data_IF_017194341617
#
_entry.id   IF_017194341617
#
_cell.length_a   1.000
_cell.length_b   1.000
_cell.length_c   1.000
_cell.angle_alpha   90.00
_cell.angle_beta   90.00
_cell.angle_gamma   90.00
#
_symmetry.space_group_name_H-M   'P 1'
#
loop_
_entity.id
_entity.type
_entity.pdbx_description
1 polymer ?
#
# COMPACT_ATOMS: atom_id res chain seq x y z
N UNK A 1 26.68 -20.07 -15.80
CA UNK A 1 25.50 -19.46 -16.09
C UNK A 1 24.69 -19.46 -14.07
N UNK A 2 25.35 -20.37 -13.44
CA UNK A 2 24.87 -20.40 -12.28
C UNK A 2 24.61 -19.00 -11.21
N UNK A 3 26.18 -18.53 -11.35
CA UNK A 3 26.15 -17.26 -10.57
C UNK A 3 25.16 -16.03 -10.86
N UNK A 4 24.84 -15.50 -12.18
CA UNK A 4 23.58 -14.80 -12.47
C UNK A 4 22.57 -15.26 -12.24
N UNK A 5 22.15 -16.47 -12.12
CA UNK A 5 21.20 -16.69 -11.41
C UNK A 5 20.75 -16.47 -9.76
N UNK A 6 21.66 -16.14 -8.75
CA UNK A 6 21.72 -15.85 -7.65
C UNK A 6 21.23 -14.30 -7.72
N UNK A 7 22.55 -13.34 -8.48
CA UNK A 7 22.55 -12.04 -8.58
C UNK A 7 20.62 -11.46 -8.56
N UNK A 8 20.48 -12.12 -9.99
CA UNK A 8 18.94 -11.90 -10.33
C UNK A 8 17.96 -11.69 -9.07
N UNK A 9 18.26 -13.19 -8.16
CA UNK A 9 17.42 -13.57 -7.18
C UNK A 9 17.07 -12.00 -6.01
N UNK A 10 18.66 -11.62 -5.53
CA UNK A 10 19.34 -10.60 -4.50
C UNK A 10 18.54 -9.09 -5.03
N UNK A 11 18.65 -9.05 -6.33
CA UNK A 11 18.29 -8.24 -7.18
C UNK A 11 16.59 -7.52 -6.85
N UNK A 12 16.08 -8.85 -7.18
CA UNK A 12 14.65 -9.36 -7.02
C UNK A 12 13.94 -9.00 -5.82
N UNK A 13 15.13 -9.29 -4.55
CA UNK A 13 14.09 -9.46 -2.93
C UNK A 13 14.84 -7.54 -3.05
N UNK A 14 15.73 -6.76 -2.91
CA UNK A 14 15.98 -5.57 -2.81
C UNK A 14 14.96 -4.65 -3.92
N UNK A 15 14.10 -5.42 -4.61
CA UNK A 15 13.55 -4.60 -5.65
C UNK A 15 12.01 -5.00 -4.71
N UNK A 16 11.80 -5.53 -4.23
CA UNK A 16 10.60 -6.03 -3.14
C UNK A 16 10.89 -5.27 -2.03
N UNK A 17 12.01 -5.28 -1.16
CA UNK A 17 11.94 -4.26 0.01
C UNK A 17 11.72 -2.70 -0.25
N UNK A 18 12.21 -2.64 -2.02
CA UNK A 18 12.11 -1.29 -2.43
C UNK A 18 10.59 -0.89 -2.72
N UNK A 19 10.23 -1.81 -3.31
CA UNK A 19 8.14 -1.41 -3.70
C UNK A 19 7.18 -1.44 -2.51
N UNK A 20 8.23 -2.19 -1.25
CA UNK A 20 7.45 -1.96 0.28
C UNK A 20 7.43 -1.07 0.79
N UNK A 21 8.57 0.05 0.73
CA UNK A 21 8.95 0.98 1.07
C UNK A 21 7.66 2.70 0.29
N UNK A 22 7.23 1.93 -0.81
CA UNK A 22 6.17 2.79 -1.34
C UNK A 22 5.31 2.96 -1.28
N UNK A 23 4.80 1.56 -0.59
CA UNK A 23 2.97 1.70 -0.09
C UNK A 23 3.43 2.13 1.42
N UNK A 24 4.25 1.17 2.19
CA UNK A 24 4.29 1.76 3.39
C UNK A 24 4.10 3.12 4.43
N UNK A 25 4.50 4.32 3.62
CA UNK A 25 4.05 5.38 3.64
C UNK A 25 2.93 5.86 3.66
N UNK A 26 2.55 5.37 2.67
CA UNK A 26 0.90 5.82 2.13
C UNK A 26 0.11 4.93 3.53
N UNK A 27 0.21 4.13 3.72
CA UNK A 27 0.02 3.37 4.77
C UNK A 27 -0.08 4.27 5.99
N UNK A 28 1.39 4.49 6.94
CA UNK A 28 1.49 5.79 7.87
C UNK A 28 0.44 6.72 7.68
N UNK A 29 1.32 7.84 6.77
CA UNK A 29 0.45 8.63 6.62
C UNK A 29 -1.28 8.97 6.61
N UNK A 30 -1.77 7.50 6.00
CA UNK A 30 -3.47 7.62 6.03
C UNK A 30 -3.29 7.15 7.69
N UNK A 31 -3.12 6.37 8.15
CA UNK A 31 -3.52 5.98 9.33
C UNK A 31 -3.33 7.32 10.74
N UNK A 32 -2.06 8.37 10.28
CA UNK A 32 -2.16 8.85 11.50
C UNK A 32 -3.24 10.13 11.12
N UNK A 33 -3.12 10.13 9.87
CA UNK A 33 -4.15 11.38 9.33
C UNK A 33 -5.58 10.93 9.53
N UNK A 34 -5.70 10.03 9.93
CA UNK A 34 -6.96 8.83 10.37
C UNK A 34 -7.82 9.57 9.42
N UNK A 35 -7.48 9.59 7.46
CA UNK A 35 -8.20 10.78 6.61
C UNK A 35 -7.27 9.54 5.14
N UNK A 36 -8.40 8.98 4.51
CA UNK A 36 -8.53 8.21 3.27
C UNK A 36 -9.08 9.04 2.15
N UNK A 37 -9.22 10.76 2.30
CA UNK A 37 -9.83 11.30 1.01
C UNK A 37 -8.79 11.09 -0.39
N UNK A 38 -7.75 11.21 -0.12
CA UNK A 38 -6.74 11.10 -1.13
C UNK A 38 -6.28 9.85 -1.62
N UNK A 39 -7.05 9.09 -1.21
CA UNK A 39 -7.25 7.52 -1.85
C UNK A 39 -7.52 7.09 -2.92
N UNK A 40 -7.65 7.24 -4.16
CA UNK A 40 -8.20 6.60 -5.27
C UNK A 40 -8.57 5.13 -5.27
N UNK A 41 -9.86 5.11 -5.21
CA UNK A 41 -10.63 3.42 -5.12
C UNK A 41 -10.51 2.94 -5.99
N UNK A 42 -10.36 3.60 -7.43
CA UNK A 42 -10.29 2.85 -8.89
C UNK A 42 -8.35 2.40 -8.81
N UNK A 43 -7.33 3.52 -8.08
CA UNK A 43 -6.06 2.80 -7.86
C UNK A 43 -5.75 1.77 -7.26
N UNK A 44 -6.63 1.74 -5.77
CA UNK A 44 -6.31 0.22 -5.27
C UNK A 44 -7.27 -0.54 -6.00
N UNK A 45 -8.30 -0.82 -6.70
CA UNK A 45 -8.88 -1.95 -7.14
C UNK A 45 -7.66 -2.74 -8.14
N UNK A 46 -7.65 -1.89 -9.58
CA UNK A 46 -6.47 -2.18 -10.40
C UNK A 46 -5.36 -2.53 -9.91
N UNK A 47 -4.67 -1.57 -8.75
CA UNK A 47 -3.42 -1.99 -8.73
C UNK A 47 -3.51 -3.41 -7.35
N UNK A 48 -4.67 -3.75 -6.46
CA UNK A 48 -4.61 -4.85 -5.84
C UNK A 48 -5.00 -6.32 -7.22
N UNK A 49 -5.71 -5.96 -8.31
CA UNK A 49 -5.87 -6.92 -9.62
C UNK A 49 -4.45 -7.47 -9.55
N UNK A 50 -4.11 -6.42 -10.53
CA UNK A 50 -2.56 -6.60 -10.96
C UNK A 50 -1.48 -7.20 -10.21
N UNK A 51 -1.28 -6.85 -8.64
CA UNK A 51 -0.91 -7.60 -8.01
C UNK A 51 -1.21 -9.38 -7.56
N UNK A 52 -2.31 -9.40 -7.80
CA UNK A 52 -3.60 -10.57 -7.36
C UNK A 52 -2.26 -11.67 -9.03
N UNK A 53 -2.84 -11.10 -10.34
CA UNK A 53 -2.23 -11.97 -11.06
C UNK A 53 -1.06 -11.97 -11.02
N UNK A 54 0.45 -10.73 -11.04
CA UNK A 54 1.32 -11.39 -10.60
C UNK A 54 1.90 -12.47 -9.68
N UNK A 55 1.25 -12.44 -8.51
CA UNK A 55 0.93 -13.29 -7.22
C UNK A 55 0.86 -14.67 -8.49
N UNK A 56 -0.67 -14.61 -8.74
CA UNK A 56 -0.66 -16.08 -9.87
C UNK A 56 0.49 -16.55 -10.61
N UNK A 57 1.08 -15.65 -11.07
CA UNK A 57 2.08 -15.56 -12.37
C UNK A 57 3.45 -16.12 -11.85
N UNK A 58 3.99 -15.60 -10.57
CA UNK A 58 4.91 -15.45 -9.91
C UNK A 58 5.01 -17.33 -9.15
N UNK A 59 3.57 -17.46 -8.88
CA UNK A 59 3.50 -19.12 -8.10
C UNK A 59 4.04 -20.33 -9.47
N UNK A 60 3.14 -19.73 -10.99
CA UNK A 60 3.70 -20.75 -12.07
C UNK A 60 4.80 -20.63 -12.25
N UNK A 61 5.97 -19.59 -11.97
CA UNK A 61 6.93 -19.58 -12.34
C UNK A 61 8.36 -20.19 -11.35
N UNK A 62 7.33 -20.06 -10.26
CA UNK A 62 8.14 -20.62 -8.76
C UNK A 62 9.36 -19.55 -8.76
N UNK A 63 8.66 -18.03 -8.87
CA UNK A 63 9.59 -16.90 -8.28
C UNK A 63 9.22 -16.34 -7.11
N UNK A 64 9.94 -16.53 -6.30
CA UNK A 64 10.26 -15.95 -4.89
C UNK A 64 10.07 -15.16 -4.89
N UNK A 65 10.84 -13.84 -5.98
CA UNK A 65 11.07 -12.49 -5.59
C UNK A 65 9.67 -11.87 -5.81
N UNK A 66 8.95 -12.37 -7.00
CA UNK A 66 7.70 -11.98 -7.57
C UNK A 66 6.54 -12.26 -6.46
N UNK A 67 6.48 -13.35 -6.02
CA UNK A 67 5.66 -14.05 -4.94
C UNK A 67 6.31 -12.81 -3.40
N UNK A 68 7.02 -12.66 -3.00
CA UNK A 68 7.75 -11.99 -1.81
C UNK A 68 6.86 -10.08 -2.13
N UNK A 69 7.63 -9.42 -3.28
CA UNK A 69 6.96 -8.35 -3.62
C UNK A 69 5.81 -8.00 -3.76
N UNK A 70 5.23 -8.97 -4.53
CA UNK A 70 3.62 -8.72 -4.85
C UNK A 70 2.75 -8.87 -3.75
N UNK A 71 3.16 -9.78 -2.73
CA UNK A 71 2.58 -10.27 -1.82
C UNK A 71 2.28 -9.50 -0.46
N UNK A 72 3.20 -8.72 -0.48
CA UNK A 72 3.81 -7.52 0.29
C UNK A 72 3.26 -6.29 0.39
N UNK A 73 2.86 -6.02 -1.16
CA UNK A 73 2.51 -4.52 -1.91
C UNK A 73 0.72 -4.78 -1.66
N UNK A 74 -0.07 -6.36 -2.32
CA UNK A 74 -1.08 -6.73 -2.27
C UNK A 74 -1.38 -6.24 -0.36
N UNK A 75 -0.83 -6.63 0.53
CA UNK A 75 -1.10 -6.93 1.89
C UNK A 75 -1.09 -5.01 2.11
N UNK A 76 -0.53 -4.40 1.51
CA UNK A 76 -0.58 -2.55 2.08
C UNK A 76 -1.61 -2.39 1.50
N UNK A 77 -1.67 -2.66 0.29
CA UNK A 77 -3.22 -2.22 -1.02
C UNK A 77 -4.20 -2.80 -0.06
N UNK A 78 -4.64 -3.74 0.93
CA UNK A 78 -5.61 -4.24 1.52
C UNK A 78 -6.18 -3.25 2.42
N UNK A 79 -4.51 -3.35 3.27
CA UNK A 79 -4.50 -1.90 4.46
C UNK A 79 -5.30 -0.42 4.10
N UNK A 80 -4.99 -0.19 3.02
CA UNK A 80 -5.25 1.25 2.49
C UNK A 80 -6.93 0.95 1.80
N UNK A 81 -7.73 -0.56 1.19
CA UNK A 81 -8.56 -0.49 1.36
C UNK A 81 -9.48 -0.63 2.15
N UNK A 82 -8.75 -1.18 3.25
CA UNK A 82 -9.52 -1.23 4.76
C UNK A 82 -9.92 0.22 5.44
N UNK A 83 -8.32 1.29 5.33
CA UNK A 83 -8.87 2.67 5.61
C UNK A 83 -9.81 3.64 4.82
N UNK A 84 -9.75 2.96 3.72
CA UNK A 84 -10.27 4.00 2.60
C UNK A 84 -12.00 3.46 3.19
N UNK A 85 -12.42 2.19 3.71
CA UNK A 85 -13.50 1.83 4.20
C UNK A 85 -13.93 2.76 5.50
N UNK A 86 -12.70 2.34 6.32
CA UNK A 86 -13.30 3.29 7.72
C UNK A 86 -13.32 4.37 8.14
N UNK A 87 -12.04 5.41 7.10
CA UNK A 87 -12.23 6.42 7.18
C UNK A 87 -13.37 7.45 6.57
N UNK A 88 -14.22 6.61 5.38
CA UNK A 88 -15.18 7.25 4.71
C UNK A 88 -15.47 8.08 5.48
N UNK A 89 -16.26 8.24 6.67
CA UNK A 89 -16.93 9.04 7.35
C UNK A 89 -16.54 9.97 8.80
N UNK A 90 -15.20 10.22 8.18
CA UNK A 90 -15.00 11.68 9.81
C UNK A 90 -15.40 12.26 9.58
N UNK A 91 -16.33 13.08 10.26
CA UNK A 91 -16.64 14.44 10.07
C UNK A 91 -15.53 15.53 10.15
N UNK A 92 -15.57 17.05 9.60
CA UNK A 92 -15.08 18.11 9.54
C UNK A 92 -14.54 18.18 10.67
N UNK A 93 -13.44 17.94 11.15
CA UNK A 93 -12.71 18.94 12.19
C UNK A 93 -13.27 20.46 12.36
N UNK A 94 -14.86 20.51 12.87
CA UNK A 94 -15.77 21.88 13.05
C UNK A 94 -14.25 23.43 13.73
N UNK A 95 -14.06 23.73 12.70
CA UNK A 95 -13.31 25.00 13.42
C UNK A 95 -13.44 25.91 14.64
N UNK A 96 -12.50 25.47 15.37
CA UNK A 96 -13.10 25.88 16.89
C UNK A 96 -13.92 27.29 16.59
N UNK A 97 -14.77 27.20 17.21
CA UNK A 97 -15.92 28.42 16.89
C UNK A 97 -14.49 29.82 18.16
N UNK A 98 -14.62 30.85 17.73
CA UNK A 98 -14.63 31.79 18.38
C UNK A 98 -15.14 31.91 19.95
N UNK A 99 -14.95 31.42 20.70
CA UNK A 99 -15.94 32.18 22.01
C UNK A 99 -16.17 33.39 22.17
N UNK A 100 -17.62 33.47 21.96
CA UNK A 100 -18.36 34.99 21.80
C UNK A 100 -17.76 35.54 23.67
N UNK A 101 -16.93 36.56 24.16
CA UNK A 101 -17.34 36.50 25.36
C UNK A 101 -15.24 36.37 25.96
N UNK A 102 -14.42 37.30 25.48
CA UNK A 102 -12.98 37.90 26.42
C UNK A 102 -13.38 39.02 26.14
N UNK A 103 -14.28 39.50 27.79
CA UNK A 103 -14.19 40.92 28.09
C UNK A 103 -13.28 41.72 28.83
#
# INVERSE_FOLDING_TARGET
MQSFAHLFTWVGLLAAALSGLTFFPQVVHTWQKRSAQGLSGSMLAVGGASMALWLAYGAYTRSVPILLGNGCNLFFTLVLVYFKWRYRAAPPVAPATPRPGGG
#
